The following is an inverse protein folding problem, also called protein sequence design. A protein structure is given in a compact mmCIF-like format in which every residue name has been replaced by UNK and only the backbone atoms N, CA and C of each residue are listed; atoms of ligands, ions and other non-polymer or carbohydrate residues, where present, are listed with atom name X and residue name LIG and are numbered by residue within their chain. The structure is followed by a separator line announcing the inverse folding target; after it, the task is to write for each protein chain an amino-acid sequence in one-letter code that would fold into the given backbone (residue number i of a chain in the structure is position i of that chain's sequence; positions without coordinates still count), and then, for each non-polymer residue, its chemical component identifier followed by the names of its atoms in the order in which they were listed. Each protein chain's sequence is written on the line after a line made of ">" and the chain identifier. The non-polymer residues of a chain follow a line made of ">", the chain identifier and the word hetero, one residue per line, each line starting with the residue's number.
data_IF_855364449481
#
_entry.id   IF_855364449481
#
_cell.length_a   1.000
_cell.length_b   1.000
_cell.length_c   1.000
_cell.angle_alpha   90.00
_cell.angle_beta   90.00
_cell.angle_gamma   90.00
#
_symmetry.space_group_name_H-M   'P 1'
#
loop_
_entity.id
_entity.type
_entity.pdbx_description
1 polymer ?
#
# COMPACT_ATOMS: atom_id res chain seq x y z
N UNK A 1 -45.91 36.57 39.35
CA UNK A 1 -46.14 35.70 39.01
C UNK A 1 -45.98 35.34 37.20
N UNK A 2 -45.09 34.45 36.57
CA UNK A 2 -44.54 33.24 37.28
C UNK A 2 -43.21 33.22 36.48
N UNK A 3 -41.97 32.68 37.11
CA UNK A 3 -40.86 32.65 36.74
C UNK A 3 -40.77 31.00 36.03
N UNK A 4 -40.31 30.18 35.20
CA UNK A 4 -39.20 29.59 34.94
C UNK A 4 -38.53 29.27 34.08
N UNK A 5 -37.10 29.09 35.01
CA UNK A 5 -35.74 28.98 34.54
C UNK A 5 -35.28 27.62 34.11
N UNK A 6 -34.85 27.29 33.09
CA UNK A 6 -34.38 25.60 32.76
C UNK A 6 -32.93 25.83 32.50
N UNK A 7 -32.08 24.75 32.56
CA UNK A 7 -30.96 24.22 32.92
C UNK A 7 -29.88 23.79 31.96
N UNK A 8 -29.08 24.84 32.62
CA UNK A 8 -27.36 24.01 31.60
C UNK A 8 -27.37 22.36 32.02
N UNK A 9 -27.11 22.21 30.42
CA UNK A 9 -26.73 20.79 29.96
C UNK A 9 -25.27 20.43 29.68
N UNK A 10 -24.29 20.39 30.89
CA UNK A 10 -23.00 19.75 30.43
C UNK A 10 -23.23 18.87 29.37
N UNK A 11 -22.03 19.07 28.33
CA UNK A 11 -21.50 18.11 27.54
C UNK A 11 -20.16 17.79 28.49
N UNK A 12 -20.27 16.73 28.99
CA UNK A 12 -19.16 16.47 29.78
C UNK A 12 -18.43 15.48 28.46
N UNK A 13 -17.20 15.31 28.35
CA UNK A 13 -15.83 15.35 27.37
C UNK A 13 -15.88 13.85 27.94
N UNK A 14 -15.42 13.03 26.57
CA UNK A 14 -14.10 12.54 26.55
C UNK A 14 -13.51 11.68 25.30
N UNK A 15 -12.63 12.04 25.47
CA UNK A 15 -11.51 11.36 24.16
C UNK A 15 -11.46 11.93 22.91
N UNK A 16 -10.08 13.07 22.67
CA UNK A 16 -9.54 13.50 21.77
C UNK A 16 -9.22 12.21 20.99
N UNK A 17 -9.27 11.74 19.27
CA UNK A 17 -8.77 11.30 19.00
C UNK A 17 -8.21 11.84 17.31
N UNK A 18 -7.21 13.04 17.53
CA UNK A 18 -6.15 13.52 16.34
C UNK A 18 -6.97 13.32 15.06
N UNK A 19 -7.50 14.20 14.88
CA UNK A 19 -7.98 15.17 13.24
C UNK A 19 -6.31 15.11 13.27
N UNK A 20 -5.28 14.79 12.54
CA UNK A 20 -4.54 14.61 11.55
C UNK A 20 -5.04 15.54 10.30
N UNK A 21 -5.19 16.84 10.77
CA UNK A 21 -4.79 18.15 9.74
C UNK A 21 -3.84 17.67 8.73
N UNK A 22 -4.42 17.06 8.25
CA UNK A 22 -3.72 16.56 6.74
C UNK A 22 -4.04 17.64 5.77
N UNK A 23 -2.84 18.59 6.14
CA UNK A 23 -2.44 19.96 5.04
C UNK A 23 -2.15 19.17 3.61
N UNK A 24 -3.10 18.86 3.11
CA UNK A 24 -2.30 18.13 1.67
C UNK A 24 -2.03 19.25 0.97
N UNK A 25 -0.37 18.85 0.40
CA UNK A 25 -0.33 19.81 -0.34
C UNK A 25 -0.78 20.17 -1.57
N UNK A 26 -0.65 21.31 -2.07
CA UNK A 26 -1.50 21.98 -3.40
C UNK A 26 -1.11 21.23 -4.73
N UNK A 27 -2.22 20.25 -4.94
CA UNK A 27 -1.99 19.31 -6.22
C UNK A 27 -3.15 19.41 -7.52
N UNK A 28 -2.80 19.31 -8.52
CA UNK A 28 -3.18 19.84 -10.00
C UNK A 28 -3.18 18.58 -10.38
N UNK A 29 -4.99 17.97 -10.57
CA UNK A 29 -5.66 17.35 -11.06
C UNK A 29 -5.71 17.12 -12.60
N UNK A 30 -4.76 16.51 -13.75
CA UNK A 30 -4.81 16.56 -15.23
C UNK A 30 -5.40 15.05 -15.39
N UNK A 31 -6.40 15.11 -16.06
CA UNK A 31 -7.06 13.96 -17.03
C UNK A 31 -6.30 13.89 -17.88
N UNK A 32 -5.65 12.94 -18.89
CA UNK A 32 -5.02 12.43 -20.53
C UNK A 32 -5.45 10.89 -20.65
N UNK A 33 -5.86 10.71 -22.23
CA UNK A 33 -5.33 9.10 -22.13
C UNK A 33 -5.88 8.36 -21.38
N UNK A 34 -7.09 8.38 -20.44
CA UNK A 34 -7.46 7.50 -19.77
C UNK A 34 -6.40 7.33 -18.14
N UNK A 35 -5.88 7.95 -18.52
CA UNK A 35 -4.71 8.16 -16.64
C UNK A 35 -5.74 9.31 -16.42
N UNK A 36 -5.68 9.41 -14.69
CA UNK A 36 -5.49 10.54 -14.19
C UNK A 36 -4.41 10.71 -13.21
N UNK A 37 -3.80 12.07 -13.59
CA UNK A 37 -2.33 12.32 -13.36
C UNK A 37 -2.76 13.74 -11.94
N UNK A 38 -1.94 13.13 -11.05
CA UNK A 38 -1.83 13.94 -9.96
C UNK A 38 -0.18 14.25 -9.71
N UNK A 39 -0.53 16.13 -9.52
CA UNK A 39 0.71 16.48 -9.91
C UNK A 39 1.41 17.51 -8.77
N UNK A 40 2.51 17.45 -7.81
CA UNK A 40 2.27 18.92 -7.29
C UNK A 40 2.25 20.05 -8.07
N UNK A 41 1.67 21.03 -7.29
CA UNK A 41 1.62 22.45 -7.85
C UNK A 41 2.17 23.71 -6.86
N UNK A 42 2.45 23.95 -7.56
CA UNK A 42 3.60 25.56 -6.85
C UNK A 42 2.50 26.54 -6.33
N UNK A 43 1.80 26.83 -8.04
CA UNK A 43 1.02 28.00 -8.02
C UNK A 43 -0.19 27.34 -7.32
N UNK A 44 -1.26 28.62 -6.61
CA UNK A 44 -2.05 28.39 -6.04
C UNK A 44 -3.81 28.68 -6.54
N UNK A 45 -3.77 28.30 -7.89
CA UNK A 45 -5.04 28.38 -8.81
C UNK A 45 -5.51 26.66 -8.47
N UNK A 46 -6.32 26.49 -7.21
CA UNK A 46 -6.59 25.22 -7.33
C UNK A 46 -7.87 25.70 -7.27
N UNK A 47 -9.17 24.81 -8.36
CA UNK A 47 -10.72 24.31 -7.28
C UNK A 47 -10.30 23.69 -5.98
N UNK A 48 -10.74 24.17 -5.72
CA UNK A 48 -10.79 22.90 -4.08
C UNK A 48 -12.28 22.45 -4.21
N UNK A 49 -11.90 20.95 -4.48
CA UNK A 49 -12.60 19.77 -4.88
C UNK A 49 -13.09 19.03 -3.87
N UNK A 50 -13.23 19.52 -2.51
CA UNK A 50 -14.03 18.38 -1.43
C UNK A 50 -14.15 17.41 -1.62
N UNK A 51 -14.44 17.06 -2.11
CA UNK A 51 -14.92 15.57 -2.73
C UNK A 51 -13.46 14.86 -2.39
N UNK A 52 -12.15 15.16 -2.47
CA UNK A 52 -10.73 14.48 -2.30
C UNK A 52 -10.28 14.49 -1.01
N UNK A 53 -10.83 15.30 -0.29
CA UNK A 53 -10.34 15.13 0.85
C UNK A 53 -11.09 14.03 1.89
N UNK A 54 -12.11 13.71 1.57
CA UNK A 54 -12.64 12.31 2.18
C UNK A 54 -12.28 11.47 1.31
N UNK A 55 -11.61 10.02 2.32
CA UNK A 55 -11.76 8.88 1.32
C UNK A 55 -12.59 8.18 0.54
N UNK A 56 -13.45 8.21 1.29
CA UNK A 56 -14.78 7.25 0.67
C UNK A 56 -15.47 8.06 -0.82
N UNK A 57 -14.99 9.75 -0.45
CA UNK A 57 -16.29 10.13 -1.46
C UNK A 57 -14.50 10.10 -3.21
N UNK A 58 -13.66 10.26 -2.61
CA UNK A 58 -12.20 9.73 -3.82
C UNK A 58 -12.64 8.70 -4.15
N UNK A 59 -12.41 7.17 -3.23
CA UNK A 59 -13.22 5.93 -4.19
C UNK A 59 -13.68 6.12 -4.79
N UNK A 60 -15.41 6.75 -4.35
CA UNK A 60 -16.66 6.97 -5.41
C UNK A 60 -16.16 6.93 -6.21
N UNK A 61 -15.58 8.49 -6.30
CA UNK A 61 -15.03 9.42 -7.93
C UNK A 61 -14.03 8.03 -8.46
N UNK A 62 -13.18 7.39 -8.00
CA UNK A 62 -12.50 6.74 -9.06
C UNK A 62 -13.42 5.63 -9.31
N UNK A 63 -14.19 4.84 -8.80
CA UNK A 63 -15.22 3.76 -9.12
C UNK A 63 -15.54 4.32 -10.49
N UNK A 64 -16.17 5.34 -10.45
CA UNK A 64 -17.10 5.86 -11.40
C UNK A 64 -16.42 6.50 -12.74
N UNK A 65 -15.52 6.55 -12.34
CA UNK A 65 -14.18 7.26 -13.61
C UNK A 65 -13.58 6.46 -14.58
N UNK A 66 -14.39 6.76 -15.61
CA UNK A 66 -13.45 5.81 -16.69
C UNK A 66 -12.27 6.24 -16.89
N UNK A 67 -11.20 6.63 -16.14
CA UNK A 67 -9.73 6.64 -16.10
C UNK A 67 -9.44 4.87 -15.70
N UNK A 68 -8.75 4.24 -16.41
CA UNK A 68 -8.07 3.06 -16.51
C UNK A 68 -6.46 3.13 -15.24
N UNK A 69 -5.71 4.01 -14.90
CA UNK A 69 -5.02 4.25 -13.79
C UNK A 69 -4.34 5.27 -14.03
N UNK A 70 -3.88 5.36 -12.34
CA UNK A 70 -3.72 6.94 -11.12
C UNK A 70 -2.27 7.08 -11.57
N UNK A 71 -1.73 8.20 -12.05
CA UNK A 71 -0.42 8.60 -11.59
C UNK A 71 0.05 9.73 -11.18
N UNK A 72 0.83 9.23 -9.78
CA UNK A 72 1.01 10.45 -8.91
C UNK A 72 2.85 10.61 -8.40
N UNK A 73 2.86 12.05 -8.33
CA UNK A 73 4.21 12.68 -8.70
C UNK A 73 4.90 12.33 -7.43
N UNK A 74 6.01 12.05 -7.16
CA UNK A 74 6.79 11.51 -6.13
C UNK A 74 7.05 12.68 -4.99
N UNK A 75 6.98 13.71 -5.51
CA UNK A 75 7.08 14.89 -5.07
C UNK A 75 6.12 15.37 -3.47
N UNK A 76 4.73 14.57 -3.96
CA UNK A 76 3.40 14.69 -2.75
C UNK A 76 3.74 14.62 -1.27
N UNK A 77 4.63 13.86 -0.85
CA UNK A 77 4.94 13.42 0.51
C UNK A 77 4.41 12.31 0.29
N UNK A 78 4.70 11.28 1.51
CA UNK A 78 4.51 10.11 1.91
C UNK A 78 2.93 9.83 2.32
N UNK A 79 2.21 10.83 2.93
CA UNK A 79 1.15 10.73 3.76
C UNK A 79 0.01 10.36 2.56
N UNK A 80 0.67 11.78 1.56
CA UNK A 80 -0.44 11.94 0.30
C UNK A 80 -0.29 10.49 -0.45
N UNK A 81 0.73 10.35 -0.68
CA UNK A 81 1.04 8.78 -1.56
C UNK A 81 -0.08 7.56 -1.24
N UNK A 82 0.37 7.68 0.26
CA UNK A 82 -0.34 6.08 0.98
C UNK A 82 -1.83 6.39 0.80
N UNK A 83 -2.49 7.45 0.89
CA UNK A 83 -4.18 8.23 0.81
C UNK A 83 -4.43 7.57 -0.53
N UNK A 84 -3.75 8.03 -1.88
CA UNK A 84 -4.02 7.96 -2.95
C UNK A 84 -4.00 6.43 -3.45
N UNK A 85 -3.05 5.81 -2.78
CA UNK A 85 -2.78 4.60 -2.72
C UNK A 85 -4.09 3.78 -2.19
N UNK A 86 -4.18 3.92 -0.91
CA UNK A 86 -5.44 3.08 -0.66
C UNK A 86 -6.83 3.48 -1.67
N UNK A 87 -7.07 4.62 -1.72
CA UNK A 87 -8.24 4.73 -2.10
C UNK A 87 -7.79 4.29 -3.70
N UNK A 88 -6.95 4.63 -4.56
CA UNK A 88 -7.17 3.65 -5.76
C UNK A 88 -7.15 1.70 -5.37
N UNK A 89 -6.30 1.42 -4.65
CA UNK A 89 -7.00 -0.47 -4.39
C UNK A 89 -8.25 -0.50 -3.88
N UNK A 90 -8.75 0.23 -3.26
CA UNK A 90 -10.22 0.25 -2.89
C UNK A 90 -11.29 0.66 -4.20
N UNK A 91 -10.90 0.77 -5.16
CA UNK A 91 -11.46 1.24 -6.33
C UNK A 91 -10.76 0.65 -7.47
N UNK A 92 -10.18 -0.71 -7.38
CA UNK A 92 -9.46 -1.64 -8.23
C UNK A 92 -8.69 -0.85 -9.35
N UNK A 93 -7.93 0.42 -9.31
CA UNK A 93 -7.49 1.10 -10.59
C UNK A 93 -6.08 0.98 -9.74
N UNK A 94 -4.89 0.31 -10.75
CA UNK A 94 -3.81 0.67 -11.00
C UNK A 94 -3.19 2.20 -10.35
N UNK A 95 -2.09 2.30 -9.23
CA UNK A 95 -1.40 3.17 -8.85
C UNK A 95 -0.29 3.32 -9.28
N UNK A 96 0.79 4.26 -10.23
CA UNK A 96 2.01 4.86 -10.34
C UNK A 96 1.93 5.74 -9.82
N UNK A 97 3.72 5.87 -9.60
CA UNK A 97 4.94 6.69 -8.97
C UNK A 97 5.52 7.09 -10.57
N UNK A 98 5.13 8.43 -10.74
CA UNK A 98 5.80 9.15 -11.89
C UNK A 98 7.40 8.79 -11.66
N UNK A 99 8.10 8.22 -12.56
CA UNK A 99 9.64 8.12 -12.20
C UNK A 99 10.05 9.76 -12.16
N UNK A 100 10.91 10.15 -11.25
CA UNK A 100 11.82 11.40 -11.67
C UNK A 100 12.95 10.73 -12.61
N UNK A 101 13.86 9.74 -12.99
CA UNK A 101 14.59 9.44 -13.31
C UNK A 101 14.20 8.28 -15.00
N UNK A 102 14.21 9.47 -15.86
CA UNK A 102 13.82 8.82 -17.51
C UNK A 102 14.81 7.50 -18.48
N UNK A 103 15.83 6.92 -17.34
CA UNK A 103 16.64 6.61 -18.00
C UNK A 103 16.80 4.85 -17.56
N UNK A 104 15.42 4.24 -18.49
CA UNK A 104 15.20 2.91 -18.25
C UNK A 104 15.63 2.68 -19.68
N UNK A 105 16.55 1.76 -20.15
CA UNK A 105 16.77 1.51 -21.38
C UNK A 105 15.97 0.49 -21.58
N UNK A 106 14.40 0.54 -22.59
CA UNK A 106 13.50 -0.92 -22.57
C UNK A 106 14.82 -1.31 -23.83
N UNK A 107 15.38 -2.16 -23.72
CA UNK A 107 16.19 -2.87 -24.61
C UNK A 107 15.38 -4.07 -25.38
N UNK A 108 14.50 -3.90 -26.40
CA UNK A 108 13.71 -4.61 -26.65
C UNK A 108 14.05 -6.29 -27.18
N UNK A 109 15.70 -6.79 -26.92
CA UNK A 109 15.68 -8.08 -27.42
C UNK A 109 15.65 -8.70 -25.78
N UNK A 110 15.32 -8.06 -24.72
CA UNK A 110 15.45 -8.32 -23.03
C UNK A 110 13.90 -9.33 -23.14
N UNK A 111 12.99 -9.21 -23.94
CA UNK A 111 11.46 -9.90 -23.43
C UNK A 111 11.44 -11.04 -23.33
N UNK A 112 11.95 -11.73 -24.25
CA UNK A 112 12.16 -13.70 -24.35
C UNK A 112 12.97 -13.98 -22.65
N UNK A 113 13.65 -12.98 -22.02
CA UNK A 113 14.91 -13.17 -21.35
C UNK A 113 13.74 -12.63 -19.67
N UNK A 114 13.05 -11.51 -20.36
CA UNK A 114 12.15 -10.99 -18.60
C UNK A 114 11.11 -11.54 -19.10
N UNK A 115 10.61 -12.48 -19.88
CA UNK A 115 9.68 -13.33 -19.55
C UNK A 115 10.07 -14.87 -19.53
N UNK A 116 11.43 -15.73 -19.17
CA UNK A 116 11.85 -16.24 -18.88
C UNK A 116 12.15 -16.36 -16.91
N UNK A 117 13.10 -14.78 -16.95
CA UNK A 117 13.21 -14.56 -14.97
C UNK A 117 12.00 -14.49 -15.00
N UNK A 118 10.82 -14.03 -15.34
CA UNK A 118 9.72 -14.30 -14.71
C UNK A 118 8.83 -15.65 -14.53
N UNK A 119 9.23 -16.92 -15.42
CA UNK A 119 8.50 -17.87 -15.63
C UNK A 119 9.86 -18.78 -13.80
N UNK A 120 10.36 -18.40 -14.02
CA UNK A 120 11.52 -18.77 -12.91
C UNK A 120 11.44 -18.47 -11.71
N UNK A 121 11.12 -17.01 -11.77
CA UNK A 121 10.54 -16.76 -10.53
C UNK A 121 9.61 -17.31 -9.90
N UNK A 122 8.23 -17.30 -10.92
CA UNK A 122 6.76 -18.12 -10.33
C UNK A 122 7.23 -19.64 -10.08
N UNK A 123 7.51 -19.86 -10.78
CA UNK A 123 8.52 -21.79 -10.32
C UNK A 123 8.86 -21.58 -9.08
N UNK A 124 9.84 -21.02 -9.41
CA UNK A 124 10.99 -21.32 -7.84
C UNK A 124 9.83 -20.49 -6.28
N UNK A 125 9.01 -19.55 -6.55
CA UNK A 125 8.29 -18.91 -5.57
C UNK A 125 7.34 -19.96 -5.24
N UNK A 126 6.70 -20.54 -6.60
CA UNK A 126 5.58 -22.32 -5.90
C UNK A 126 6.35 -23.33 -5.41
N UNK A 127 7.59 -23.32 -5.62
CA UNK A 127 7.86 -24.18 -5.03
C UNK A 127 8.78 -24.06 -3.80
N UNK A 128 9.41 -22.59 -3.31
CA UNK A 128 9.31 -22.66 -1.56
C UNK A 128 8.09 -22.48 -0.81
N UNK A 129 6.67 -21.46 -1.32
CA UNK A 129 5.64 -21.84 -1.04
C UNK A 129 5.08 -22.65 -0.76
N UNK A 130 5.55 -24.01 -1.67
CA UNK A 130 4.70 -25.53 -1.08
C UNK A 130 5.66 -26.24 -0.42
N UNK A 131 7.13 -25.99 -0.46
CA UNK A 131 8.13 -26.64 0.56
C UNK A 131 7.48 -26.10 1.53
N UNK A 132 7.60 -24.42 2.13
CA UNK A 132 7.25 -24.18 3.69
C UNK A 132 5.57 -23.97 3.21
N UNK A 133 4.49 -24.91 2.84
CA UNK A 133 3.49 -24.89 3.15
C UNK A 133 2.97 -25.34 4.58
N UNK A 134 3.40 -26.44 5.08
CA UNK A 134 3.14 -27.06 6.20
C UNK A 134 3.34 -26.17 7.17
N UNK A 135 4.70 -25.28 7.64
CA UNK A 135 5.51 -24.55 8.01
C UNK A 135 4.84 -23.02 8.29
N UNK A 136 4.69 -22.79 7.34
CA UNK A 136 3.49 -20.87 7.57
C UNK A 136 2.30 -21.29 7.88
N UNK A 137 1.69 -22.92 7.83
CA UNK A 137 -0.03 -23.19 8.13
C UNK A 137 0.69 -23.46 9.74
N UNK A 138 1.80 -23.95 10.27
CA UNK A 138 1.90 -24.06 11.77
C UNK A 138 2.14 -22.74 12.30
N UNK A 139 2.85 -21.90 11.60
CA UNK A 139 3.09 -20.46 12.24
C UNK A 139 1.82 -19.56 12.89
N UNK A 140 0.76 -19.57 11.36
CA UNK A 140 -0.45 -19.10 11.66
C UNK A 140 -0.98 -19.54 12.62
N UNK A 141 -0.95 -21.00 12.83
CA UNK A 141 -1.95 -21.39 13.72
C UNK A 141 -1.51 -21.01 15.20
N UNK A 142 -0.36 -21.28 15.44
CA UNK A 142 0.81 -20.27 16.89
C UNK A 142 0.22 -18.86 17.15
N UNK A 143 0.54 -18.43 15.71
CA UNK A 143 -0.50 -16.72 16.22
C UNK A 143 -1.53 -16.38 16.26
N UNK A 144 -2.42 -17.40 15.74
CA UNK A 144 -4.10 -17.50 15.99
C UNK A 144 -4.49 -17.76 17.60
N UNK A 145 -3.57 -18.87 17.92
CA UNK A 145 -3.77 -19.25 19.24
C UNK A 145 -3.14 -18.71 20.39
N UNK A 146 -2.35 -17.65 20.18
CA UNK A 146 -1.48 -16.60 21.21
C UNK A 146 -1.84 -15.60 21.11
N UNK A 147 -2.95 -14.55 20.42
CA UNK A 147 -3.47 -13.44 19.94
C UNK A 147 -4.05 -13.46 18.64
N UNK A 148 -5.67 -12.99 18.44
CA UNK A 148 -6.31 -12.83 16.95
C UNK A 148 -6.40 -11.53 16.77
N UNK A 149 -4.61 -11.22 16.71
CA UNK A 149 -4.51 -9.95 15.86
C UNK A 149 -4.11 -10.09 14.89
N UNK A 150 -3.82 -9.44 14.01
CA UNK A 150 -3.36 -8.97 12.15
C UNK A 150 -1.80 -9.96 12.25
N UNK A 151 -2.04 -11.74 11.32
CA UNK A 151 -1.25 -12.01 11.38
C UNK A 151 -0.14 -11.20 10.62
N UNK A 152 -0.67 -10.73 8.99
CA UNK A 152 0.17 -9.54 8.51
C UNK A 152 -0.02 -8.63 8.73
N UNK A 153 1.23 -7.93 8.47
CA UNK A 153 1.34 -6.07 8.14
C UNK A 153 1.24 -6.09 6.70
N UNK A 154 0.49 -5.02 6.23
CA UNK A 154 0.63 -4.30 4.73
C UNK A 154 1.60 -3.25 4.58
N UNK A 155 2.59 -3.30 4.08
CA UNK A 155 3.44 -2.02 3.74
C UNK A 155 3.31 -1.48 2.37
N UNK A 156 3.56 -0.27 1.90
CA UNK A 156 2.88 0.38 0.75
C UNK A 156 4.65 0.56 0.44
N UNK A 157 4.40 -0.20 -1.05
CA UNK A 157 6.16 -0.15 -1.74
C UNK A 157 6.10 0.18 -2.99
N UNK A 158 7.26 0.61 -3.52
CA UNK A 158 7.25 1.04 -5.06
C UNK A 158 7.92 -0.02 -5.58
N UNK A 159 7.57 -0.67 -6.47
CA UNK A 159 7.92 -1.73 -7.67
C UNK A 159 8.28 -1.65 -8.86
N UNK A 160 8.52 -2.30 -9.45
CA UNK A 160 8.96 -2.30 -11.15
C UNK A 160 7.97 -1.38 -12.10
N UNK A 161 9.06 -0.29 -12.58
CA UNK A 161 8.27 0.55 -13.47
C UNK A 161 7.57 1.86 -12.50
N UNK A 162 7.82 1.91 -11.19
CA UNK A 162 7.19 2.90 -10.81
C UNK A 162 5.59 2.63 -10.05
N UNK A 163 4.97 0.90 -10.42
CA UNK A 163 3.56 0.58 -10.03
C UNK A 163 3.68 0.77 -8.30
N UNK A 164 2.90 1.41 -7.67
CA UNK A 164 2.77 0.83 -5.93
C UNK A 164 1.73 -0.02 -6.15
N UNK A 165 2.04 -0.81 -4.85
CA UNK A 165 1.59 -2.22 -4.72
C UNK A 165 1.59 -2.23 -2.54
N UNK A 166 0.33 -3.40 -2.45
CA UNK A 166 1.45 -4.02 -0.94
C UNK A 166 1.97 -5.02 -0.74
N UNK A 167 3.45 -4.83 -0.17
CA UNK A 167 4.18 -5.65 0.07
C UNK A 167 3.48 -6.59 1.61
N UNK A 168 3.86 -7.83 1.76
CA UNK A 168 2.94 -8.48 2.85
C UNK A 168 4.12 -9.37 3.30
N UNK A 169 3.99 -8.64 4.88
CA UNK A 169 5.15 -9.23 5.81
C UNK A 169 4.40 -9.88 6.82
N UNK A 170 4.88 -10.65 7.91
CA UNK A 170 4.38 -10.90 9.02
C UNK A 170 4.55 -10.06 10.00
N UNK A 171 3.68 -9.88 10.97
CA UNK A 171 3.56 -9.21 12.22
C UNK A 171 4.89 -8.97 12.91
N UNK A 172 6.07 -8.39 13.06
CA UNK A 172 6.86 -8.32 13.98
C UNK A 172 7.08 -8.38 15.20
N UNK A 173 5.94 -7.72 15.46
CA UNK A 173 5.29 -7.70 17.09
C UNK A 173 4.93 -9.29 17.69
N UNK A 174 4.07 -10.11 17.01
CA UNK A 174 3.81 -11.46 17.14
C UNK A 174 5.03 -11.83 16.68
N UNK A 175 5.93 -11.88 15.80
CA UNK A 175 7.22 -12.71 15.79
C UNK A 175 8.29 -12.43 17.03
N UNK A 176 8.26 -11.54 17.92
CA UNK A 176 9.01 -11.07 19.01
C UNK A 176 8.13 -12.12 20.65
N UNK A 177 7.29 -12.12 19.98
CA UNK A 177 6.21 -12.73 21.37
C UNK A 177 6.19 -14.25 21.23
N UNK A 178 6.82 -14.89 19.96
CA UNK A 178 6.71 -16.26 19.89
C UNK A 178 8.64 -16.81 20.22
N UNK A 179 8.09 -18.07 20.66
CA UNK A 179 9.81 -18.82 20.25
C UNK A 179 10.21 -19.34 19.19
N UNK A 180 9.09 -18.54 17.89
CA UNK A 180 9.50 -18.56 16.79
C UNK A 180 10.71 -17.65 16.31
N UNK A 181 11.59 -16.64 17.06
CA UNK A 181 12.84 -16.07 16.86
C UNK A 181 14.60 -17.42 17.08
N UNK A 182 13.85 -18.56 18.39
CA UNK A 182 15.23 -19.37 18.19
C UNK A 182 14.80 -20.35 16.94
N UNK A 183 13.39 -20.54 16.23
CA UNK A 183 13.36 -21.62 15.42
C UNK A 183 14.03 -21.21 14.35
N UNK A 184 15.17 -20.53 13.76
CA UNK A 184 15.92 -20.05 12.63
C UNK A 184 15.30 -19.08 11.49
N UNK A 185 14.00 -18.49 11.83
CA UNK A 185 13.57 -17.93 11.23
C UNK A 185 13.83 -16.32 10.63
N UNK A 186 14.98 -16.17 11.56
CA UNK A 186 15.82 -15.16 11.08
C UNK A 186 17.02 -15.18 9.94
N UNK A 187 17.81 -16.71 10.37
CA UNK A 187 19.03 -17.14 9.69
C UNK A 187 18.41 -18.05 8.39
N UNK A 188 17.39 -18.22 8.66
CA UNK A 188 16.60 -18.74 7.17
C UNK A 188 15.98 -17.91 6.23
N UNK A 189 15.62 -16.91 6.54
CA UNK A 189 14.60 -15.20 6.05
C UNK A 189 13.32 -16.15 5.87
N UNK A 190 12.96 -17.00 6.64
CA UNK A 190 11.59 -16.95 6.67
C UNK A 190 10.21 -16.11 7.34
N UNK A 191 10.87 -15.16 7.67
CA UNK A 191 10.02 -13.54 7.95
C UNK A 191 9.45 -13.08 6.43
N UNK A 192 10.17 -13.10 5.50
CA UNK A 192 10.18 -12.82 3.90
C UNK A 192 8.90 -14.46 3.27
N UNK A 193 8.74 -15.36 3.99
CA UNK A 193 7.75 -15.88 3.58
C UNK A 193 7.06 -15.58 2.57
N UNK A 194 6.18 -14.57 3.38
CA UNK A 194 4.56 -13.64 2.86
C UNK A 194 4.99 -13.03 1.51
N UNK A 195 6.21 -12.46 1.23
CA UNK A 195 6.83 -11.80 0.24
C UNK A 195 6.75 -12.47 -0.82
N UNK A 196 6.57 -13.69 -1.11
CA UNK A 196 6.09 -15.25 -2.42
C UNK A 196 5.08 -14.72 -2.77
N UNK A 197 4.24 -14.24 -2.01
CA UNK A 197 2.40 -14.13 -2.70
C UNK A 197 2.77 -12.80 -3.41
N UNK A 198 4.02 -11.79 -3.22
CA UNK A 198 4.05 -10.83 -4.28
C UNK A 198 4.74 -10.99 -5.76
N UNK A 199 5.69 -12.07 -5.55
CA UNK A 199 6.23 -13.01 -6.69
C UNK A 199 5.26 -13.16 -7.51
N UNK A 200 4.21 -13.84 -6.98
CA UNK A 200 3.58 -15.14 -7.81
C UNK A 200 2.53 -13.58 -8.19
N UNK A 201 1.97 -12.68 -7.84
CA UNK A 201 1.29 -11.17 -8.49
C UNK A 201 2.12 -10.69 -9.41
N UNK A 202 3.56 -10.88 -9.52
CA UNK A 202 4.26 -10.03 -10.05
C UNK A 202 4.72 -8.20 -9.93
N UNK A 203 4.90 -8.42 -8.35
CA UNK A 203 5.03 -7.30 -8.17
C UNK A 203 6.51 -7.08 -7.55
N UNK A 204 6.99 -8.12 -7.52
CA UNK A 204 8.88 -8.48 -6.84
C UNK A 204 9.09 -9.75 -7.83
N UNK A 205 10.41 -9.54 -7.79
CA UNK A 205 10.87 -10.93 -8.35
C UNK A 205 12.29 -10.98 -7.01
N UNK A 206 12.40 -12.32 -7.26
CA UNK A 206 13.22 -12.96 -6.25
C UNK A 206 14.93 -12.33 -6.19
N UNK A 207 15.29 -12.08 -7.65
CA UNK A 207 16.83 -11.72 -8.31
C UNK A 207 16.69 -10.33 -7.40
N UNK A 208 15.57 -9.19 -8.29
CA UNK A 208 15.80 -8.06 -8.00
C UNK A 208 14.87 -7.54 -7.15
N UNK A 209 15.12 -7.56 -5.32
CA UNK A 209 14.05 -6.96 -4.48
C UNK A 209 14.28 -5.55 -4.01
N UNK A 210 14.74 -4.81 -4.87
CA UNK A 210 14.66 -3.54 -4.90
C UNK A 210 13.53 -2.85 -4.68
N UNK A 211 12.63 -2.90 -3.40
CA UNK A 211 11.39 -1.86 -3.46
C UNK A 211 12.46 -1.08 -2.54
N UNK A 212 11.23 0.12 -2.40
CA UNK A 212 11.51 1.64 -1.72
C UNK A 212 10.64 1.66 -0.82
N UNK A 213 10.14 1.53 0.23
CA UNK A 213 9.15 1.37 1.51
C UNK A 213 9.01 2.82 1.32
N UNK A 214 7.57 3.42 1.59
CA UNK A 214 7.04 4.87 1.61
C UNK A 214 6.79 4.88 2.77
#
# INVERSE_FOLDING_TARGET
>A
MTTSIFPSLQQSGVVSDLSENFAFPSYSLKWRRDQLLVTFSRNSSQIHLPSLNNEQQLINCLKHSTVNLVTIDSKLGTSTLKFWANACEKANKPIFIRPVNKNQPLTIGDDILVVLERTINIFLALFFLSLFSPLIGFIVLLMLLKSPGSIFKYEWCIGKKGKLFRLVNFDHNLQQNLPISSLGMTKLRLHRLPELFNILRGETSLFNSKHSKL
#
